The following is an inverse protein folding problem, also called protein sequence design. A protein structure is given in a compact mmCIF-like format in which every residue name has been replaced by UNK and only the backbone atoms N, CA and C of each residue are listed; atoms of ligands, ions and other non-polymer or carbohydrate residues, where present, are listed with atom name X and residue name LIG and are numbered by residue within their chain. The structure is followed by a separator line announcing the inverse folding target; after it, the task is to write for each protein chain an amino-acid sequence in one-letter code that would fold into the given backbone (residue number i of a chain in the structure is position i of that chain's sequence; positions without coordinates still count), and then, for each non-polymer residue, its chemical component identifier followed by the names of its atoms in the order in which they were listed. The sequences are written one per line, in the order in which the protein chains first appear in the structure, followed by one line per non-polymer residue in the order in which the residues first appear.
data_IF_460141977850
#
_entry.id   IF_460141977850
#
_cell.length_a   1.000
_cell.length_b   1.000
_cell.length_c   1.000
_cell.angle_alpha   90.00
_cell.angle_beta   90.00
_cell.angle_gamma   90.00
#
_symmetry.space_group_name_H-M   'P 1'
#
loop_
_entity.id
_entity.type
_entity.pdbx_description
1 polymer ?
#
# COMPACT_ATOMS: atom_id res chain seq x y z
N UNK A 1 1.50 -13.38 0.27
CA UNK A 1 0.28 -12.80 0.38
C UNK A 1 1.44 -11.40 1.52
N UNK A 2 0.11 -10.41 1.87
CA UNK A 2 0.84 -9.18 2.46
C UNK A 2 0.70 -9.93 3.88
N UNK A 3 0.20 -10.90 4.44
CA UNK A 3 0.70 -11.58 5.72
C UNK A 3 2.08 -11.90 5.84
N UNK A 4 2.55 -12.39 4.94
CA UNK A 4 4.13 -13.40 4.62
C UNK A 4 5.16 -12.03 4.83
N UNK A 5 4.65 -10.77 4.52
CA UNK A 5 5.29 -9.81 4.11
C UNK A 5 5.37 -9.38 5.79
N UNK A 6 4.00 -8.66 6.51
CA UNK A 6 3.83 -8.64 7.58
C UNK A 6 4.97 -9.33 8.68
N UNK A 7 5.16 -10.20 8.61
CA UNK A 7 5.96 -10.67 10.25
C UNK A 7 7.57 -10.50 9.40
N UNK A 8 8.22 -10.37 7.99
CA UNK A 8 9.28 -10.09 7.65
C UNK A 8 9.53 -8.44 7.37
N UNK A 9 8.52 -8.09 7.62
CA UNK A 9 9.35 -6.24 7.25
C UNK A 9 8.80 -5.90 8.64
N UNK A 10 7.79 -6.25 9.15
CA UNK A 10 7.51 -5.44 10.55
C UNK A 10 7.47 -6.42 11.84
N UNK A 11 7.16 -7.35 11.87
CA UNK A 11 7.06 -7.95 12.83
C UNK A 11 8.49 -8.45 13.99
N UNK A 12 9.54 -8.20 12.77
CA UNK A 12 11.41 -8.49 13.51
C UNK A 12 11.62 -7.31 14.54
N UNK A 13 10.82 -5.96 14.27
CA UNK A 13 11.39 -4.45 14.32
C UNK A 13 10.48 -3.94 15.21
N UNK A 14 10.48 -3.66 16.95
CA UNK A 14 10.00 -3.24 17.97
C UNK A 14 9.75 -2.08 18.11
N UNK A 15 10.16 -0.80 17.13
CA UNK A 15 10.12 0.53 16.80
C UNK A 15 8.54 0.73 15.88
N UNK A 16 8.68 -0.49 15.12
CA UNK A 16 7.94 -0.91 13.72
C UNK A 16 6.30 -0.76 14.57
N UNK A 17 6.31 -1.66 15.33
CA UNK A 17 5.54 -2.79 16.06
C UNK A 17 4.04 -1.43 16.65
N UNK A 18 5.00 -0.25 16.84
CA UNK A 18 4.19 0.85 17.77
C UNK A 18 3.48 1.61 16.85
N UNK A 19 4.40 2.29 15.76
CA UNK A 19 3.61 2.71 14.49
C UNK A 19 2.83 1.98 14.01
N UNK A 20 2.86 0.99 13.57
CA UNK A 20 1.64 0.00 13.19
C UNK A 20 0.20 -0.07 13.63
N UNK A 21 0.80 -0.34 15.46
CA UNK A 21 -0.64 -0.01 16.31
C UNK A 21 -0.95 1.26 15.86
N UNK A 22 -0.63 1.97 15.79
CA UNK A 22 -1.22 3.66 15.80
C UNK A 22 -1.96 3.87 14.40
N UNK A 23 -1.68 3.16 13.15
CA UNK A 23 -2.01 3.24 12.66
C UNK A 23 -3.20 2.11 11.54
N UNK A 24 -3.05 1.06 12.12
CA UNK A 24 -3.83 -0.34 11.90
C UNK A 24 -4.49 -0.74 13.06
N UNK A 25 -4.03 -0.41 14.34
CA UNK A 25 -4.50 -1.04 15.42
C UNK A 25 -3.82 -2.54 15.51
N UNK A 26 -4.37 -3.13 16.58
CA UNK A 26 -3.72 -4.24 17.39
C UNK A 26 -4.03 -5.21 16.62
N UNK A 27 -2.80 -6.37 15.98
CA UNK A 27 -2.82 -6.86 15.40
C UNK A 27 -3.35 -8.62 16.41
N UNK A 28 -2.94 -8.86 17.67
CA UNK A 28 -3.39 -9.87 18.54
C UNK A 28 -4.88 -10.08 18.49
N UNK A 29 -6.13 -8.83 18.09
CA UNK A 29 -7.15 -9.19 18.18
C UNK A 29 -8.06 -10.46 17.78
N UNK A 30 -8.80 -10.86 18.49
CA UNK A 30 -9.27 -12.34 18.41
C UNK A 30 -10.03 -12.29 16.38
N UNK A 31 -8.74 -12.37 15.70
CA UNK A 31 -9.51 -13.03 14.53
C UNK A 31 -11.00 -13.34 13.92
N UNK A 32 -11.05 -14.60 13.96
CA UNK A 32 -12.57 -15.56 14.34
C UNK A 32 -13.59 -14.58 14.81
N UNK A 33 -13.14 -13.98 16.22
CA UNK A 33 -14.31 -12.74 16.69
C UNK A 33 -14.62 -11.24 15.80
N UNK A 34 -13.65 -10.88 14.67
CA UNK A 34 -14.04 -9.89 14.24
C UNK A 34 -13.99 -10.40 12.51
N UNK A 35 -13.95 -11.42 12.13
CA UNK A 35 -14.55 -11.99 11.20
C UNK A 35 -16.03 -12.48 10.98
N UNK A 36 -16.48 -12.66 12.40
CA UNK A 36 -17.88 -13.40 12.52
C UNK A 36 -18.31 -11.96 12.63
N UNK A 37 -18.33 -10.85 13.28
CA UNK A 37 -18.46 -9.70 13.13
C UNK A 37 -18.72 -8.69 11.98
N UNK A 38 -17.38 -8.95 11.43
CA UNK A 38 -17.92 -8.61 9.82
C UNK A 38 -18.95 -8.69 8.92
N UNK A 39 -18.48 -9.95 8.82
CA UNK A 39 -19.66 -11.28 8.03
C UNK A 39 -21.40 -10.93 9.08
N UNK A 40 -21.22 -10.65 9.75
CA UNK A 40 -22.80 -10.73 10.54
C UNK A 40 -23.46 -8.64 10.39
N UNK A 41 -22.37 -7.92 10.64
CA UNK A 41 -22.77 -6.48 10.84
C UNK A 41 -21.90 -5.95 9.48
N UNK A 42 -21.26 -6.21 8.47
CA UNK A 42 -20.72 -5.66 7.28
C UNK A 42 -19.61 -4.53 7.91
N UNK A 43 -18.89 -3.70 6.95
CA UNK A 43 -18.27 -3.00 7.48
C UNK A 43 -19.30 -1.57 7.66
N UNK A 44 -17.89 -0.58 8.23
CA UNK A 44 -18.79 0.70 9.26
C UNK A 44 -19.17 1.63 7.81
N UNK A 45 -20.43 2.08 8.07
CA UNK A 45 -20.52 2.91 6.90
C UNK A 45 -19.87 4.24 5.86
N UNK A 46 -18.81 3.89 6.68
CA UNK A 46 -18.08 5.44 6.15
C UNK A 46 -16.73 4.47 6.08
N UNK A 47 -16.60 3.64 6.35
CA UNK A 47 -15.09 2.32 5.93
C UNK A 47 -14.10 3.24 4.74
N UNK A 48 -15.05 3.79 4.05
CA UNK A 48 -14.08 4.22 2.57
C UNK A 48 -13.25 5.63 3.00
N UNK A 49 -13.39 6.06 3.87
CA UNK A 49 -12.56 7.59 4.43
C UNK A 49 -11.59 6.99 5.34
N UNK A 50 -11.30 5.84 5.42
CA UNK A 50 -10.19 5.35 6.25
C UNK A 50 -9.49 3.92 6.02
N UNK A 51 -10.45 3.51 5.02
CA UNK A 51 -9.43 2.00 4.51
C UNK A 51 -9.93 1.67 2.99
N UNK A 52 -8.09 1.11 3.04
CA UNK A 52 -8.61 0.86 1.21
C UNK A 52 -9.47 0.12 0.74
N UNK A 53 -10.34 -1.06 1.34
CA UNK A 53 -11.52 -2.10 1.33
C UNK A 53 -12.12 -2.24 2.34
N UNK A 54 -13.29 -2.65 2.06
CA UNK A 54 -14.47 -3.01 3.53
C UNK A 54 -13.92 -3.96 4.23
N UNK A 55 -12.89 -4.79 3.18
CA UNK A 55 -12.37 -6.06 3.58
C UNK A 55 -11.48 -6.10 5.00
N UNK A 56 -10.83 -4.92 4.75
CA UNK A 56 -9.53 -4.14 5.38
C UNK A 56 -10.22 -3.43 6.52
N UNK A 57 -11.57 -3.16 6.86
CA UNK A 57 -11.87 -3.12 8.02
C UNK A 57 -12.38 -4.27 9.66
N UNK A 58 -11.79 -5.47 8.93
CA UNK A 58 -11.96 -6.84 8.99
C UNK A 58 -11.37 -7.46 10.32
N UNK A 59 -10.25 -6.54 9.90
CA UNK A 59 -8.93 -7.31 11.29
C UNK A 59 -7.58 -6.00 11.00
N UNK A 60 -6.77 -5.50 11.68
CA UNK A 60 -5.98 -4.92 11.61
C UNK A 60 -4.69 -5.66 10.78
N UNK A 61 -4.59 -6.81 10.65
CA UNK A 61 -3.92 -7.82 9.98
C UNK A 61 -4.28 -7.55 8.30
N UNK A 62 -5.31 -7.40 8.36
CA UNK A 62 -5.87 -7.58 6.81
C UNK A 62 -5.56 -5.90 5.99
N UNK A 63 -6.34 -5.14 7.45
CA UNK A 63 -6.05 -3.60 6.96
C UNK A 63 -4.68 -3.58 5.99
N UNK A 64 -3.61 -4.37 6.84
CA UNK A 64 -2.05 -4.16 6.43
C UNK A 64 -1.87 -4.48 5.36
N UNK A 65 -2.91 -6.16 5.03
CA UNK A 65 -2.19 -7.12 3.50
C UNK A 65 -3.06 -5.96 2.63
N UNK A 66 -4.39 -5.47 2.85
CA UNK A 66 -5.04 -4.83 1.46
C UNK A 66 -4.55 -3.49 1.12
N UNK A 67 -3.85 -3.02 2.00
CA UNK A 67 -3.32 -1.70 1.75
C UNK A 67 -1.51 -2.01 1.55
N UNK A 68 -0.73 -3.72 1.57
CA UNK A 68 0.04 -3.58 0.96
C UNK A 68 -0.24 -4.44 -0.31
N UNK A 69 -0.91 -4.94 -0.62
CA UNK A 69 -1.55 -5.35 -1.76
C UNK A 69 -2.41 -3.95 -2.75
N UNK A 70 -2.45 -3.26 -2.54
CA UNK A 70 -3.04 -1.90 -3.16
C UNK A 70 -1.46 -0.64 -3.42
N UNK A 71 -0.39 -0.97 -2.65
CA UNK A 71 0.17 -0.28 -3.07
C UNK A 71 1.32 -0.93 -3.62
N UNK A 72 1.23 -2.05 -3.83
CA UNK A 72 1.95 -2.58 -4.93
C UNK A 72 1.78 -2.89 -6.31
N UNK A 73 0.16 -2.62 -6.23
CA UNK A 73 -0.73 -2.72 -7.19
C UNK A 73 -0.35 -1.19 -7.79
N UNK A 74 -0.35 -0.25 -6.77
CA UNK A 74 0.16 1.06 -7.52
C UNK A 74 1.00 1.32 -8.22
N UNK A 75 2.26 0.32 -7.60
CA UNK A 75 4.00 0.92 -8.03
C UNK A 75 3.43 -0.25 -9.15
N UNK A 76 3.24 -1.38 -9.29
CA UNK A 76 3.19 -2.29 -10.91
C UNK A 76 2.73 -1.43 -12.08
N UNK A 77 1.46 -0.39 -11.60
CA UNK A 77 1.05 -0.36 -12.53
C UNK A 77 2.15 1.19 -13.03
N UNK A 78 2.26 1.68 -12.00
CA UNK A 78 3.41 2.65 -12.76
C UNK A 78 4.46 2.82 -13.38
N UNK A 79 5.03 1.48 -13.11
CA UNK A 79 6.50 0.64 -13.93
C UNK A 79 6.12 0.46 -15.18
N UNK A 80 4.72 -0.29 -15.09
CA UNK A 80 3.89 -0.57 -16.91
C UNK A 80 3.90 0.86 -17.17
N UNK A 81 3.08 1.84 -16.86
CA UNK A 81 3.15 3.35 -17.60
C UNK A 81 3.76 3.40 -18.39
N UNK A 82 5.02 4.06 -17.32
CA UNK A 82 6.82 4.35 -17.61
C UNK A 82 7.02 3.72 -18.78
N UNK A 83 7.23 2.06 -18.61
CA UNK A 83 7.45 1.56 -20.02
C UNK A 83 6.92 1.65 -21.21
N UNK A 84 5.19 2.21 -20.90
CA UNK A 84 4.76 2.78 -22.32
C UNK A 84 4.89 3.92 -22.57
N UNK A 85 5.80 5.02 -21.80
CA UNK A 85 5.63 6.35 -22.08
C UNK A 85 4.20 6.89 -21.56
N UNK A 86 3.34 6.46 -20.74
CA UNK A 86 2.18 6.96 -20.01
C UNK A 86 2.34 7.84 -18.74
N UNK A 87 3.76 7.28 -17.96
CA UNK A 87 4.24 8.00 -17.12
C UNK A 87 5.68 8.66 -17.10
N UNK A 88 6.00 9.38 -16.55
CA UNK A 88 7.84 9.82 -16.57
C UNK A 88 8.72 8.72 -16.88
N UNK A 89 9.52 8.54 -16.86
CA UNK A 89 10.49 7.12 -16.68
C UNK A 89 11.11 7.44 -15.38
N UNK A 90 11.24 8.18 -14.56
CA UNK A 90 11.21 8.13 -13.27
C UNK A 90 10.31 7.08 -12.42
N UNK A 91 9.21 6.65 -12.81
CA UNK A 91 8.45 5.96 -12.49
C UNK A 91 9.00 4.39 -12.33
N UNK A 92 10.03 4.07 -13.02
CA UNK A 92 10.22 2.86 -13.31
C UNK A 92 10.86 2.29 -11.62
N UNK A 93 10.44 0.73 -11.45
CA UNK A 93 10.87 0.16 -10.47
C UNK A 93 12.84 0.50 -10.25
N UNK A 94 13.35 0.22 -10.96
CA UNK A 94 14.69 0.70 -11.39
C UNK A 94 15.20 1.91 -11.30
N UNK A 95 14.70 3.17 -11.57
CA UNK A 95 15.00 4.10 -11.07
C UNK A 95 14.67 4.95 -10.19
N UNK A 96 13.41 4.59 -9.44
CA UNK A 96 13.00 4.82 -8.34
C UNK A 96 13.29 4.31 -7.40
N UNK A 97 14.67 4.54 -6.67
CA UNK A 97 15.40 4.92 -5.52
C UNK A 97 13.89 4.68 -4.41
N UNK A 98 13.77 4.03 -3.49
CA UNK A 98 13.21 4.01 -2.51
C UNK A 98 13.48 5.22 -1.54
N UNK A 99 12.62 5.57 -0.49
CA UNK A 99 13.41 7.13 0.23
C UNK A 99 12.10 7.65 0.91
N UNK A 100 12.25 7.67 2.15
CA UNK A 100 10.81 8.51 3.12
C UNK A 100 9.96 9.51 2.30
N UNK A 101 11.32 10.61 1.79
CA UNK A 101 10.45 11.88 0.91
C UNK A 101 9.87 10.99 -0.34
N UNK A 102 9.79 10.12 -0.88
CA UNK A 102 9.81 9.76 -2.45
C UNK A 102 8.39 9.24 -2.31
N UNK A 103 7.75 9.00 -1.33
CA UNK A 103 6.04 8.28 -1.27
C UNK A 103 5.22 9.49 -2.05
N UNK A 104 5.61 11.07 -1.67
CA UNK A 104 4.88 12.23 -2.38
C UNK A 104 5.00 11.74 -3.76
N UNK A 105 6.31 11.94 -3.95
CA UNK A 105 6.44 11.99 -5.64
C UNK A 105 5.84 10.79 -6.15
N UNK A 106 5.45 9.57 -5.26
CA UNK A 106 4.81 8.12 -6.22
C UNK A 106 3.42 8.39 -6.27
N UNK A 107 3.00 9.28 -5.12
CA UNK A 107 1.31 9.34 -5.05
C UNK A 107 1.14 10.61 -6.09
N UNK A 108 1.89 11.96 -6.18
CA UNK A 108 2.05 12.86 -6.86
C UNK A 108 2.30 12.42 -8.85
N UNK A 109 2.66 11.07 -9.21
CA UNK A 109 2.62 10.56 -10.29
C UNK A 109 1.48 9.55 -10.45
N UNK A 110 0.72 9.25 -9.38
CA UNK A 110 0.03 7.94 -9.23
C UNK A 110 -1.25 8.53 -9.75
N UNK A 111 -1.54 9.77 -8.77
CA UNK A 111 -2.83 10.42 -8.92
C UNK A 111 -3.74 10.97 -9.99
N UNK A 112 -2.55 11.57 -10.96
CA UNK A 112 -2.81 12.21 -12.13
C UNK A 112 -2.99 10.74 -13.70
N UNK A 113 -2.12 10.02 -13.34
CA UNK A 113 -2.97 8.90 -14.09
C UNK A 113 -3.82 8.19 -14.31
N UNK A 114 -3.98 8.15 -12.83
CA UNK A 114 -5.24 6.87 -12.45
C UNK A 114 -6.27 7.87 -12.24
N UNK A 115 -6.86 9.59 -12.38
CA UNK A 115 -7.55 10.20 -12.83
C UNK A 115 -7.99 10.25 -14.85
N UNK A 116 -6.79 10.31 -15.31
CA UNK A 116 -6.75 10.06 -17.20
C UNK A 116 -6.77 8.35 -17.38
N UNK A 117 -6.80 7.40 -16.79
CA UNK A 117 -7.09 6.08 -16.42
C UNK A 117 -9.21 6.32 -17.11
N UNK A 118 -9.08 6.47 -15.61
CA UNK A 118 -10.87 6.58 -15.50
C UNK A 118 -11.57 7.54 -16.68
N UNK A 119 -11.12 8.79 -16.38
CA UNK A 119 -11.31 9.46 -17.85
C UNK A 119 -11.41 8.79 -19.25
N UNK A 120 -10.53 8.53 -19.64
CA UNK A 120 -10.13 7.53 -20.85
C UNK A 120 -11.80 6.56 -20.75
N UNK A 121 -11.09 5.73 -19.55
CA UNK A 121 -12.36 4.48 -19.45
C UNK A 121 -13.83 5.50 -19.91
N UNK A 122 -14.53 6.47 -19.36
CA UNK A 122 -15.71 6.84 -19.38
C UNK A 122 -16.06 7.29 -20.67
N UNK A 123 -14.95 8.04 -21.35
CA UNK A 123 -15.28 8.11 -22.61
C UNK A 123 -15.69 7.22 -23.81
N UNK A 124 -14.91 6.06 -23.74
CA UNK A 124 -15.19 4.82 -24.06
C UNK A 124 -16.84 4.06 -24.03
N UNK A 125 -17.66 4.71 -22.55
CA UNK A 125 -18.37 4.69 -21.64
C UNK A 125 -18.30 3.37 -21.02
N UNK A 126 -17.24 2.95 -20.48
CA UNK A 126 -16.84 2.28 -19.51
C UNK A 126 -17.31 2.41 -17.75
N UNK A 127 -17.10 1.91 -17.30
CA UNK A 127 -16.84 2.09 -15.28
C UNK A 127 -15.43 2.52 -15.27
N UNK A 128 -15.55 3.04 -13.87
CA UNK A 128 -13.86 3.13 -13.86
C UNK A 128 -12.90 2.12 -13.74
N UNK A 129 -11.76 2.47 -14.41
CA UNK A 129 -10.67 1.88 -14.14
C UNK A 129 -10.22 1.19 -12.51
N UNK A 130 -10.08 2.62 -12.01
CA UNK A 130 -10.02 2.33 -10.38
C UNK A 130 -10.69 3.05 -9.74
N UNK A 131 -11.55 2.43 -9.29
CA UNK A 131 -12.72 2.83 -8.71
C UNK A 131 -12.40 3.34 -7.06
N UNK A 132 -11.26 3.17 -6.95
CA UNK A 132 -10.81 3.24 -5.41
C UNK A 132 -10.50 5.04 -5.06
N UNK A 133 -10.85 5.13 -3.81
CA UNK A 133 -10.44 6.34 -3.11
C UNK A 133 -9.55 6.22 -2.43
N UNK A 134 -8.61 7.07 -2.30
CA UNK A 134 -6.97 7.17 -1.58
C UNK A 134 -7.51 8.32 -0.48
N UNK A 135 -8.53 8.14 0.41
CA UNK A 135 -8.73 9.65 2.00
C UNK A 135 -6.88 9.82 2.73
N UNK A 136 -6.79 10.54 3.12
CA UNK A 136 -5.68 10.80 3.80
C UNK A 136 -5.12 9.99 4.79
N UNK A 137 -6.25 8.88 5.64
CA UNK A 137 -5.87 7.59 6.34
C UNK A 137 -5.29 6.52 5.50
N UNK A 138 -5.75 6.39 4.41
CA UNK A 138 -4.96 5.25 3.43
C UNK A 138 -4.07 5.79 3.38
N UNK A 139 -3.42 6.49 2.80
CA UNK A 139 -1.68 7.51 2.18
C UNK A 139 -0.86 7.55 3.46
N UNK A 140 -1.66 7.80 4.26
CA UNK A 140 -0.27 7.29 5.81
C UNK A 140 -0.18 6.21 5.90
N UNK A 141 -1.19 5.04 5.57
CA UNK A 141 -0.84 4.17 6.11
C UNK A 141 -0.07 3.48 4.77
N UNK A 142 0.10 3.93 3.61
CA UNK A 142 0.56 3.54 2.38
C UNK A 142 1.67 3.86 2.18
N UNK A 143 2.19 5.14 3.21
CA UNK A 143 3.78 5.84 3.33
C UNK A 143 4.18 4.83 4.14
N UNK A 144 3.41 4.39 5.42
CA UNK A 144 4.43 3.22 6.26
C UNK A 144 4.61 2.30 5.64
N UNK A 145 3.83 1.62 5.08
CA UNK A 145 4.19 0.23 3.80
C UNK A 145 5.51 0.60 3.13
N UNK A 146 5.70 1.66 2.11
CA UNK A 146 6.56 2.25 0.88
C UNK A 146 7.69 2.49 2.37
N UNK A 147 7.63 3.09 3.74
CA UNK A 147 9.43 3.42 4.37
C UNK A 147 9.51 2.18 5.38
N UNK A 148 8.98 0.92 5.19
CA UNK A 148 9.06 -0.30 5.75
C UNK A 148 9.30 -1.21 4.58
N UNK A 149 9.36 -1.12 3.28
CA UNK A 149 9.76 -1.90 2.05
C UNK A 149 11.20 -0.99 1.76
N UNK A 150 11.26 0.62 1.69
CA UNK A 150 12.80 0.69 1.64
C UNK A 150 13.74 0.25 2.89
N UNK A 151 13.50 0.64 3.88
CA UNK A 151 14.17 0.47 4.95
C UNK A 151 14.72 -1.33 4.79
N UNK A 152 14.07 -2.05 4.49
CA UNK A 152 14.23 -3.18 4.65
C UNK A 152 15.47 -3.60 2.68
N UNK A 153 14.79 -3.13 1.86
CA UNK A 153 15.66 -3.07 0.89
C UNK A 153 16.95 -2.69 1.30
N UNK A 154 17.29 -1.04 2.01
CA UNK A 154 18.56 -0.85 2.29
C UNK A 154 19.46 -1.82 3.49
N UNK A 155 18.51 -2.96 4.04
CA UNK A 155 19.38 -3.16 5.01
C UNK A 155 20.01 -4.96 4.75
N UNK A 156 19.66 -4.96 2.98
CA UNK A 156 19.60 -6.15 2.04
C UNK A 156 20.44 -6.06 1.05
N UNK A 157 21.15 -4.08 0.68
CA UNK A 157 22.00 -3.55 0.00
C UNK A 157 23.12 -3.92 0.67
N UNK A 158 23.20 -3.59 2.02
CA UNK A 158 23.98 -3.50 2.77
C UNK A 158 24.90 -4.77 3.42
N UNK A 159 23.90 -5.45 3.75
CA UNK A 159 24.31 -6.83 3.75
C UNK A 159 25.01 -7.33 2.63
N UNK A 160 24.57 -7.56 1.44
CA UNK A 160 24.99 -7.78 0.18
C UNK A 160 26.38 -7.06 0.08
N UNK A 161 26.26 -5.94 0.17
CA UNK A 161 28.24 -5.17 0.27
C UNK A 161 28.77 -5.76 1.35
N UNK A 162 28.66 -6.34 2.65
CA UNK A 162 29.04 -6.70 3.86
C UNK A 162 30.08 -8.03 3.38
N UNK A 163 29.63 -8.41 2.29
CA UNK A 163 30.29 -10.40 2.36
C UNK A 163 31.51 -10.51 0.97
N UNK A 164 31.98 -8.81 0.93
CA UNK A 164 33.13 -8.85 -0.28
C UNK A 164 34.67 -8.50 0.40
N UNK A 165 34.74 -8.60 1.42
CA UNK A 165 35.74 -8.32 2.10
C UNK A 165 36.69 -9.59 2.76
#
# INVERSE_FOLDING_TARGET
TGHAYFHRLVGAWIPRSAEFADLFGDPVTDYQTALDHHYRYGPPVNWSERYVSSYATMHPSEDWAETFAHYLHIRDTLDTAASFGLAPAAAKFDLMHLGPSRFDTLIGMWLPLAWSLNMINRSMGRADLYPFVLPHPVLEKMRFVHTVIDAAAEYNAGTATGYSA
#
